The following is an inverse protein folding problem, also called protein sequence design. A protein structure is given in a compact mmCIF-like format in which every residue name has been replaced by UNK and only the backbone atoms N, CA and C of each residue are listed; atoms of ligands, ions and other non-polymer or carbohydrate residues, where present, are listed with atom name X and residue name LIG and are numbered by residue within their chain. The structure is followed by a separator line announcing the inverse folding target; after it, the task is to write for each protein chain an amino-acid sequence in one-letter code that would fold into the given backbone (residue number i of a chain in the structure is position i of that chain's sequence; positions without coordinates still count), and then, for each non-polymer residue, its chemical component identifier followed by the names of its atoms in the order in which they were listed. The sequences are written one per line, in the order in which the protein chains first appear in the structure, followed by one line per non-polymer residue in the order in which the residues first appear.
data_IF_672317199994
#
_entry.id   IF_672317199994
#
_cell.length_a   1.000
_cell.length_b   1.000
_cell.length_c   1.000
_cell.angle_alpha   90.00
_cell.angle_beta   90.00
_cell.angle_gamma   90.00
#
_symmetry.space_group_name_H-M   'P 1'
#
loop_
_entity.id
_entity.type
_entity.pdbx_description
1 polymer ?
#
# COMPACT_ATOMS: atom_id res chain seq x y z
N UNK A 1 -7.55 -7.55 -3.14
CA UNK A 1 -6.20 -6.55 -2.51
C UNK A 1 -5.43 -7.09 -2.05
N UNK A 2 -5.94 -8.22 -1.09
CA UNK A 2 -4.21 -9.04 -0.07
C UNK A 2 -3.40 -9.61 -1.15
N UNK A 3 -3.92 -10.21 -1.98
CA UNK A 3 -3.39 -10.98 -3.31
C UNK A 3 -2.53 -9.66 -4.00
N UNK A 4 -3.03 -8.58 -4.81
CA UNK A 4 -2.06 -7.59 -5.33
C UNK A 4 -1.12 -6.86 -4.52
N UNK A 5 -1.43 -7.00 -3.04
CA UNK A 5 -0.25 -6.40 -2.17
C UNK A 5 0.69 -7.87 -2.28
N UNK A 6 0.73 -9.20 -1.71
CA UNK A 6 1.42 -9.89 -1.96
C UNK A 6 2.17 -10.30 -3.01
N UNK A 7 1.48 -10.06 -4.16
CA UNK A 7 2.56 -9.95 -5.70
C UNK A 7 3.21 -8.57 -5.90
N UNK A 8 3.09 -7.32 -5.12
CA UNK A 8 4.09 -6.47 -5.25
C UNK A 8 4.79 -6.34 -4.22
N UNK A 9 4.84 -7.14 -2.72
CA UNK A 9 5.74 -7.75 -2.27
C UNK A 9 6.56 -8.15 -2.42
N UNK A 10 5.97 -9.09 -3.27
CA UNK A 10 7.25 -10.34 -3.95
C UNK A 10 7.73 -10.10 -4.87
N UNK A 11 7.30 -8.71 -5.74
CA UNK A 11 8.11 -8.28 -6.55
C UNK A 11 9.03 -7.03 -5.83
N UNK A 12 8.91 -6.63 -5.14
CA UNK A 12 9.74 -5.86 -4.08
C UNK A 12 10.95 -6.65 -3.80
N UNK A 13 10.85 -7.72 -3.41
CA UNK A 13 11.71 -8.59 -2.20
C UNK A 13 12.58 -9.00 -3.47
N UNK A 14 12.28 -9.03 -5.06
CA UNK A 14 13.19 -9.83 -5.88
C UNK A 14 14.65 -8.97 -6.15
N UNK A 15 14.24 -7.72 -5.90
CA UNK A 15 15.91 -6.42 -6.00
C UNK A 15 16.67 -6.54 -4.86
N UNK A 16 15.77 -7.33 -3.09
CA UNK A 16 16.25 -7.06 -1.78
C UNK A 16 17.28 -8.26 -1.88
N UNK A 17 18.73 -8.32 -1.44
CA UNK A 17 19.66 -8.93 -1.60
C UNK A 17 20.33 -9.11 -0.08
N UNK A 18 19.89 -8.21 0.72
CA UNK A 18 20.49 -8.28 2.18
C UNK A 18 18.91 -8.28 3.01
N UNK A 19 19.01 -9.28 4.31
CA UNK A 19 17.60 -8.90 5.29
C UNK A 19 18.34 -8.52 6.54
N UNK A 20 18.07 -7.31 7.16
CA UNK A 20 18.81 -7.24 8.36
C UNK A 20 17.53 -7.03 9.75
N UNK A 21 17.72 -6.69 10.93
CA UNK A 21 16.72 -6.68 11.74
C UNK A 21 15.73 -5.56 11.31
N UNK A 22 16.18 -4.77 10.96
CA UNK A 22 15.10 -3.36 10.94
C UNK A 22 14.01 -3.75 9.88
N UNK A 23 14.63 -3.75 8.53
CA UNK A 23 14.12 -4.59 7.61
C UNK A 23 12.68 -5.49 8.13
N UNK A 24 13.16 -6.65 9.09
CA UNK A 24 12.23 -7.38 9.62
C UNK A 24 11.27 -6.82 10.26
N UNK A 25 11.58 -6.06 10.94
CA UNK A 25 10.59 -4.95 12.04
C UNK A 25 9.42 -4.10 11.49
N UNK A 26 10.41 -3.47 9.78
CA UNK A 26 9.38 -3.06 8.81
C UNK A 26 8.10 -4.09 8.48
N UNK A 27 9.16 -5.07 7.68
CA UNK A 27 7.79 -6.18 7.46
C UNK A 27 6.89 -6.64 8.52
N UNK A 28 7.01 -6.70 9.67
CA UNK A 28 6.19 -6.45 10.45
C UNK A 28 5.04 -6.12 10.80
N UNK A 29 5.63 -4.37 10.71
CA UNK A 29 4.67 -3.47 10.84
C UNK A 29 3.78 -3.61 9.59
N UNK A 30 4.44 -3.85 8.35
CA UNK A 30 3.09 -3.78 6.94
C UNK A 30 2.43 -4.79 7.49
N UNK A 31 2.96 -6.15 8.05
CA UNK A 31 1.62 -7.33 7.90
C UNK A 31 0.60 -6.86 9.07
N UNK A 32 1.16 -6.27 9.82
CA UNK A 32 0.16 -5.96 10.56
C UNK A 32 -0.77 -4.84 10.07
N UNK A 33 -0.49 -4.16 9.22
CA UNK A 33 -1.64 -3.39 8.49
C UNK A 33 -2.55 -4.20 7.53
N UNK A 34 -1.53 -5.10 6.81
CA UNK A 34 -2.38 -5.59 5.63
C UNK A 34 -3.31 -6.78 6.74
N UNK A 35 -3.16 -7.19 7.84
CA UNK A 35 -4.08 -8.14 8.54
C UNK A 35 -5.64 -6.88 8.75
N UNK A 36 -5.36 -5.58 9.27
CA UNK A 36 -6.10 -5.04 9.26
C UNK A 36 -6.97 -4.26 8.26
N UNK A 37 -6.29 -4.90 7.05
CA UNK A 37 -7.28 -4.58 5.68
C UNK A 37 -8.68 -5.20 6.03
N UNK A 38 -8.40 -6.49 6.00
CA UNK A 38 -9.48 -7.47 6.18
C UNK A 38 -10.60 -7.56 7.08
N UNK A 39 -10.39 -6.88 8.20
CA UNK A 39 -10.88 -6.12 8.71
C UNK A 39 -12.01 -5.52 8.60
N UNK A 40 -11.15 -4.27 8.78
CA UNK A 40 -11.73 -2.96 7.92
C UNK A 40 -12.59 -3.13 6.72
N UNK A 41 -12.20 -4.02 6.02
CA UNK A 41 -12.86 -4.24 4.51
C UNK A 41 -14.15 -4.86 5.02
N UNK A 42 -14.35 -6.08 6.30
CA UNK A 42 -15.44 -6.79 7.00
C UNK A 42 -16.42 -5.04 7.62
N UNK A 43 -15.64 -4.29 7.76
CA UNK A 43 -16.40 -3.14 8.60
C UNK A 43 -17.18 -2.28 7.85
N UNK A 44 -16.22 -1.71 6.67
CA UNK A 44 -17.06 -1.35 5.69
C UNK A 44 -18.40 -2.06 5.08
N UNK A 45 -18.18 -2.93 4.59
CA UNK A 45 -18.75 -3.53 3.90
C UNK A 45 -20.72 -3.74 4.96
N UNK A 46 -20.02 -3.69 6.47
CA UNK A 46 -21.56 -3.58 7.35
C UNK A 46 -22.41 -2.48 7.64
N UNK A 47 -20.98 -1.08 7.36
CA UNK A 47 -21.55 0.03 7.61
C UNK A 47 -22.01 0.74 6.58
N UNK A 48 -21.87 0.62 5.37
CA UNK A 48 -21.68 1.33 4.09
C UNK A 48 -23.13 1.74 3.78
N UNK A 49 -24.03 0.73 3.84
CA UNK A 49 -25.58 1.55 4.07
C UNK A 49 -26.08 2.34 5.02
N UNK A 50 -25.30 2.02 6.51
CA UNK A 50 -25.58 3.24 7.73
C UNK A 50 -25.37 4.77 8.21
N UNK A 51 -25.86 5.05 8.54
CA UNK A 51 -25.85 6.74 9.16
C UNK A 51 -24.09 6.76 9.21
N UNK A 52 -23.66 5.52 9.42
CA UNK A 52 -21.80 5.81 10.17
C UNK A 52 -21.02 5.47 8.82
N UNK A 53 -21.74 5.36 7.99
CA UNK A 53 -20.55 5.39 6.63
C UNK A 53 -19.79 5.69 6.41
N UNK A 54 -19.68 7.19 6.68
CA UNK A 54 -18.35 7.94 6.45
C UNK A 54 -17.65 7.72 7.42
N UNK A 55 -17.65 7.28 8.77
CA UNK A 55 -16.57 6.85 10.20
C UNK A 55 -16.15 5.42 9.47
N UNK A 56 -16.55 4.94 9.21
CA UNK A 56 -15.75 3.09 8.74
C UNK A 56 -15.05 3.34 7.58
N UNK A 57 -15.59 3.93 6.10
CA UNK A 57 -14.90 4.43 5.18
C UNK A 57 -13.55 5.25 5.78
N UNK A 58 -13.69 6.23 6.63
CA UNK A 58 -12.59 7.11 7.12
C UNK A 58 -11.63 6.42 7.76
N UNK A 59 -12.19 4.83 8.79
CA UNK A 59 -11.32 4.67 9.03
C UNK A 59 -10.57 3.35 8.26
N UNK A 60 -11.35 3.31 7.36
CA UNK A 60 -10.66 1.85 6.29
C UNK A 60 -9.57 3.00 5.30
N UNK A 61 -9.93 4.16 4.68
CA UNK A 61 -8.75 5.12 3.67
C UNK A 61 -7.87 5.13 5.04
N UNK A 62 -8.07 5.58 5.56
CA UNK A 62 -6.65 5.52 6.44
C UNK A 62 -5.84 4.35 7.08
N UNK A 63 -6.49 3.34 6.78
CA UNK A 63 -5.66 2.16 7.05
C UNK A 63 -4.84 2.31 5.93
N UNK A 64 -5.52 1.96 4.80
CA UNK A 64 -4.48 1.99 3.67
C UNK A 64 -3.74 3.66 3.36
N UNK A 65 -4.02 4.17 3.83
CA UNK A 65 -3.11 5.38 3.52
C UNK A 65 -1.80 5.05 4.71
N UNK A 66 -1.98 4.88 6.01
CA UNK A 66 -1.25 4.03 6.67
C UNK A 66 -0.13 3.08 5.95
N UNK A 67 -0.98 1.88 5.76
CA UNK A 67 -0.10 1.01 4.48
C UNK A 67 0.88 1.67 3.66
N UNK A 68 0.38 2.57 3.16
CA UNK A 68 0.97 3.15 1.85
C UNK A 68 2.15 3.94 2.30
N UNK A 69 2.13 4.29 3.77
CA UNK A 69 3.27 5.28 3.97
C UNK A 69 4.77 4.10 4.71
N UNK A 70 4.07 2.79 4.81
CA UNK A 70 4.80 2.00 6.07
C UNK A 70 5.84 1.39 4.61
N UNK A 71 4.47 1.24 3.34
CA UNK A 71 5.14 0.50 2.16
C UNK A 71 6.61 1.05 1.52
N UNK A 72 6.24 2.33 1.53
CA UNK A 72 7.20 3.42 0.99
C UNK A 72 8.45 3.45 2.09
N UNK A 73 8.24 3.79 3.02
CA UNK A 73 9.31 3.18 4.41
C UNK A 73 9.72 2.63 3.92
N UNK A 74 9.37 1.03 3.83
CA UNK A 74 10.31 -0.03 3.44
C UNK A 74 11.29 -0.13 2.45
N UNK A 75 10.52 0.11 1.42
CA UNK A 75 11.20 0.24 0.15
C UNK A 75 12.67 1.23 0.06
N UNK A 76 12.16 2.89 0.53
CA UNK A 76 12.95 3.68 0.60
C UNK A 76 14.41 3.15 2.06
N UNK A 77 13.99 2.76 2.89
CA UNK A 77 14.73 1.83 3.88
C UNK A 77 15.86 0.97 2.92
N UNK A 78 15.22 0.21 2.28
CA UNK A 78 16.03 -1.06 1.21
C UNK A 78 17.01 -0.14 0.41
N UNK A 79 16.21 1.19 -0.47
CA UNK A 79 16.82 1.73 -1.37
C UNK A 79 17.78 2.79 -1.17
N UNK A 80 17.90 3.29 0.08
CA UNK A 80 18.44 4.34 0.42
C UNK A 80 19.95 3.89 1.45
N UNK A 81 21.21 4.11 0.89
CA UNK A 81 22.46 4.28 0.37
C UNK A 81 22.98 2.78 -0.04
N UNK A 82 21.92 2.31 -0.93
CA UNK A 82 22.09 0.93 -2.03
C UNK A 82 21.89 -0.30 -1.10
N UNK A 83 21.81 -0.33 0.54
CA UNK A 83 22.20 -1.15 1.33
C UNK A 83 21.63 -2.43 1.17
N UNK A 84 20.79 -2.66 1.02
CA UNK A 84 20.01 -4.16 1.05
C UNK A 84 19.55 -4.13 -1.04
N UNK A 85 20.22 -3.38 -2.34
CA UNK A 85 19.64 -4.11 -3.07
C UNK A 85 21.12 -4.76 -4.10
N UNK A 86 20.52 -5.43 -4.66
CA UNK A 86 21.13 -6.09 -5.75
C UNK A 86 22.19 -5.77 -6.28
N UNK A 87 23.34 -5.93 -6.89
CA UNK A 87 24.39 -4.97 -7.49
C UNK A 87 23.67 -4.74 -9.33
N UNK A 88 23.24 -5.80 -9.25
CA UNK A 88 22.24 -5.36 -10.84
C UNK A 88 20.96 -4.36 -10.80
N UNK A 89 20.75 -3.91 -9.86
CA UNK A 89 19.83 -2.94 -9.71
C UNK A 89 20.53 -1.51 -10.59
N UNK A 90 19.98 -1.19 -11.43
CA UNK A 90 19.93 0.15 -11.96
C UNK A 90 19.67 1.46 -11.07
N UNK A 91 20.24 2.32 -10.72
CA UNK A 91 19.20 3.61 -10.33
C UNK A 91 17.88 4.03 -10.68
N UNK A 92 17.97 3.79 -12.43
CA UNK A 92 16.59 4.02 -13.24
C UNK A 92 15.34 3.16 -12.52
N UNK A 93 15.85 2.00 -12.82
CA UNK A 93 15.10 1.12 -12.20
C UNK A 93 14.31 1.25 -10.54
N UNK A 94 15.32 1.65 -10.18
CA UNK A 94 14.91 2.16 -8.54
C UNK A 94 14.24 3.23 -8.50
N UNK A 95 14.19 4.27 -9.25
CA UNK A 95 13.85 5.40 -9.87
C UNK A 95 12.23 5.25 -9.77
N UNK A 96 11.96 4.08 -10.96
CA UNK A 96 11.29 4.10 -11.81
C UNK A 96 9.75 3.44 -10.26
N UNK A 97 10.38 2.42 -9.97
CA UNK A 97 9.66 1.94 -8.67
C UNK A 97 9.60 2.84 -7.82
N UNK A 98 10.40 3.73 -7.16
CA UNK A 98 10.13 4.79 -6.36
C UNK A 98 8.63 6.00 -6.98
N UNK A 99 8.37 6.16 -8.07
CA UNK A 99 7.62 7.10 -8.60
C UNK A 99 6.47 6.18 -8.46
N UNK A 100 6.42 5.00 -8.71
CA UNK A 100 5.47 4.12 -8.99
C UNK A 100 4.72 3.72 -7.66
N UNK A 101 5.85 3.62 -6.20
CA UNK A 101 5.03 3.97 -4.92
C UNK A 101 4.17 4.79 -4.26
N UNK A 102 4.57 6.38 -5.12
CA UNK A 102 4.54 7.40 -4.69
C UNK A 102 2.80 7.46 -5.05
N UNK A 103 2.55 6.58 -5.65
CA UNK A 103 1.09 6.63 -6.22
C UNK A 103 -0.08 5.96 -5.12
N UNK A 104 0.55 5.33 -4.44
CA UNK A 104 -0.72 4.49 -3.16
C UNK A 104 -0.68 5.78 -2.59
N UNK A 105 0.56 6.21 -1.75
CA UNK A 105 0.17 7.41 -0.50
C UNK A 105 -0.39 8.62 -1.01
N UNK A 106 -0.70 8.97 -2.38
CA UNK A 106 -1.71 10.53 -2.94
C UNK A 106 -2.79 10.11 -3.19
N UNK A 107 -2.93 9.01 -3.86
CA UNK A 107 -4.56 8.41 -4.08
C UNK A 107 -5.04 7.89 -2.81
N UNK A 108 -4.99 7.26 -1.72
CA UNK A 108 -5.09 6.85 -0.51
C UNK A 108 -5.13 7.84 0.53
N UNK A 109 -4.39 9.11 0.21
CA UNK A 109 -4.78 10.43 0.89
C UNK A 109 -6.22 11.73 0.95
N UNK A 110 -6.24 11.30 -0.51
CA UNK A 110 -7.21 12.26 -1.59
C UNK A 110 -8.70 10.77 -1.38
N UNK A 111 -8.53 9.65 -1.24
CA UNK A 111 -9.24 8.98 -0.30
C UNK A 111 -9.95 9.03 1.12
N UNK A 112 -8.87 9.57 2.02
CA UNK A 112 -9.01 9.84 3.15
C UNK A 112 -9.43 11.14 3.23
N UNK A 113 -9.32 12.24 2.77
CA UNK A 113 -9.94 13.55 2.73
C UNK A 113 -11.05 13.21 2.20
N UNK A 114 -11.88 12.47 0.81
CA UNK A 114 -13.60 12.37 0.83
C UNK A 114 -14.07 11.53 2.09
N UNK A 115 -13.47 10.96 2.34
CA UNK A 115 -14.02 9.83 3.81
C UNK A 115 -15.06 10.35 4.45
N UNK A 116 -14.58 11.38 4.92
CA UNK A 116 -15.38 12.33 6.08
C UNK A 116 -17.13 12.51 5.39
N UNK A 117 -16.62 13.15 4.04
CA UNK A 117 -18.13 13.22 3.28
C UNK A 117 -19.18 12.88 2.29
N UNK A 118 -18.55 11.65 1.86
CA UNK A 118 -18.82 10.32 0.96
C UNK A 118 -18.11 9.12 1.30
N UNK A 119 -18.77 8.51 2.12
CA UNK A 119 -18.17 6.67 2.31
C UNK A 119 -18.04 6.26 0.94
N UNK A 120 -19.32 6.36 0.05
CA UNK A 120 -19.42 5.42 -1.37
C UNK A 120 -17.72 6.33 -2.11
N UNK A 121 -17.94 7.47 -2.19
CA UNK A 121 -16.59 7.98 -2.99
C UNK A 121 -15.65 7.79 -2.92
N UNK A 122 -15.28 7.32 -0.94
CA UNK A 122 -13.95 7.19 -1.05
C UNK A 122 -13.56 5.84 -1.13
N UNK A 123 -14.69 4.41 -0.51
CA UNK A 123 -14.23 3.43 -1.14
C UNK A 123 -13.97 3.21 -2.86
N UNK A 124 -15.09 4.27 -3.88
CA UNK A 124 -14.73 4.27 -4.83
C UNK A 124 -13.03 4.00 -5.57
N UNK A 125 -12.40 5.35 -4.66
CA UNK A 125 -11.11 5.89 -4.86
C UNK A 125 -10.51 4.32 -4.95
N UNK A 126 -10.76 3.78 -3.47
CA UNK A 126 -10.00 2.75 -2.74
C UNK A 126 -9.61 1.62 -3.81
N UNK A 127 -10.84 1.54 -4.17
CA UNK A 127 -11.37 0.16 -5.69
C UNK A 127 -10.90 0.63 -6.51
N UNK A 128 -10.42 1.94 -7.12
CA UNK A 128 -9.67 2.21 -8.50
C UNK A 128 -8.30 2.00 -8.47
N UNK A 129 -8.03 2.46 -7.24
CA UNK A 129 -6.34 1.94 -6.73
C UNK A 129 -6.19 0.80 -7.22
N UNK A 130 -6.57 0.12 -6.12
CA UNK A 130 -6.29 -1.53 -6.29
C UNK A 130 -6.11 -1.99 -7.33
N UNK A 131 -7.60 -1.40 -8.35
CA UNK A 131 -7.34 -1.94 -9.39
C UNK A 131 -6.18 -1.73 -10.50
N UNK A 132 -5.80 -0.34 -10.44
CA UNK A 132 -4.66 0.01 -11.11
C UNK A 132 -2.84 -0.71 -10.37
N UNK A 133 -3.11 -1.14 -9.70
CA UNK A 133 -2.00 -1.80 -9.07
C UNK A 133 -2.04 -3.06 -9.26
N UNK A 134 -3.55 -3.74 -9.69
CA UNK A 134 -3.46 -5.24 -9.50
C UNK A 134 -3.01 -5.38 -11.33
N UNK A 135 -3.21 -4.47 -12.43
CA UNK A 135 -2.71 -3.92 -13.52
C UNK A 135 -1.42 -4.14 -13.56
N UNK A 136 -0.59 -3.23 -13.26
CA UNK A 136 0.26 -2.98 -13.08
C UNK A 136 1.32 -4.23 -12.12
N UNK A 137 0.91 -4.92 -10.98
CA UNK A 137 1.39 -5.84 -10.47
C UNK A 137 1.12 -7.11 -11.61
N UNK A 138 0.24 -7.44 -12.35
CA UNK A 138 0.65 -8.22 -13.77
C UNK A 138 1.55 -8.00 -15.06
N UNK A 139 1.29 -6.57 -15.47
CA UNK A 139 2.14 -6.39 -16.51
C UNK A 139 3.71 -6.32 -16.34
N UNK A 140 4.39 -6.16 -14.83
CA UNK A 140 5.45 -6.43 -14.45
C UNK A 140 6.19 -7.14 -14.97
N UNK A 141 6.55 -7.94 -16.30
CA UNK A 141 7.77 -8.96 -16.42
C UNK A 141 8.69 -8.26 -17.35
#
# INVERSE_FOLDING_TARGET
SVLIMWMNHHNMFNYIRKIDRRLMLLNGLLLLFVVLTVFNTSLVANHIQLPDANVAATVYAGTFFVLAIVWNGLWWYCTSGRRLLGRDVTEQQASAITRQYRVAPISYGVALLIAPFSGLASVAVILAVAGFFAITATIGE
#
